data_IF_686224859292
#
_entry.id   IF_686224859292
#
_cell.length_a   1.000
_cell.length_b   1.000
_cell.length_c   1.000
_cell.angle_alpha   90.00
_cell.angle_beta   90.00
_cell.angle_gamma   90.00
#
_symmetry.space_group_name_H-M   'P 1'
#
loop_
_entity.id
_entity.type
_entity.pdbx_description
1 polymer ?
#
# COMPACT_ATOMS: atom_id res chain seq x y z
N UNK A 1 5.47 -6.64 -10.97
CA UNK A 1 6.51 -5.24 -10.61
C UNK A 1 5.86 -4.21 -11.18
N UNK A 2 5.58 -3.08 -9.58
CA UNK A 2 4.68 -1.51 -10.24
C UNK A 2 5.63 -0.88 -9.68
N UNK A 3 5.81 0.64 -10.11
CA UNK A 3 6.27 1.35 -9.95
C UNK A 3 5.30 2.42 -9.06
N UNK A 4 5.49 2.42 -7.97
CA UNK A 4 4.68 3.89 -7.32
C UNK A 4 5.77 5.35 -7.22
N UNK A 5 4.68 6.23 -7.58
CA UNK A 5 5.23 7.38 -7.18
C UNK A 5 3.69 7.96 -6.38
N UNK A 6 4.47 8.63 -5.00
CA UNK A 6 3.71 9.32 -3.79
C UNK A 6 4.43 10.61 -4.00
N UNK A 7 3.20 11.60 -4.04
CA UNK A 7 2.86 12.49 -3.46
C UNK A 7 3.35 12.95 -1.89
N UNK A 8 4.26 13.77 -1.19
CA UNK A 8 4.40 13.64 0.07
C UNK A 8 3.41 13.55 1.25
N UNK A 9 3.40 12.79 1.66
CA UNK A 9 2.29 12.35 2.69
C UNK A 9 1.36 11.54 2.25
N UNK A 10 1.10 10.86 1.46
CA UNK A 10 -0.03 10.38 0.42
C UNK A 10 0.41 8.84 0.86
N UNK A 11 -0.83 8.23 1.48
CA UNK A 11 -0.84 6.43 1.61
C UNK A 11 -1.21 6.23 0.16
N UNK A 12 -0.54 5.23 0.21
CA UNK A 12 -0.79 4.17 -1.42
C UNK A 12 -1.66 3.33 -1.30
N UNK A 13 -2.35 2.99 -0.42
CA UNK A 13 -3.54 2.19 -0.22
C UNK A 13 -3.85 1.84 1.02
N UNK A 14 -5.25 1.32 1.24
CA UNK A 14 -5.85 0.84 2.66
C UNK A 14 -5.09 0.25 3.22
N UNK A 15 -4.94 0.22 4.46
CA UNK A 15 -4.59 -1.23 5.26
C UNK A 15 -5.57 -2.31 4.53
N UNK A 16 -4.53 -3.20 4.32
CA UNK A 16 -5.29 -4.34 3.55
C UNK A 16 -4.03 -5.64 3.74
N UNK A 17 -4.84 -7.04 3.29
CA UNK A 17 -3.77 -8.19 3.11
C UNK A 17 -4.56 -9.15 2.33
N UNK A 18 -2.93 -10.04 1.86
CA UNK A 18 -3.07 -10.31 0.23
C UNK A 18 -3.18 -11.95 1.12
N UNK A 19 -4.07 -12.77 0.56
CA UNK A 19 -3.73 -14.31 0.95
C UNK A 19 -2.82 -15.16 0.28
N UNK A 20 -2.47 -14.57 -1.16
CA UNK A 20 -1.76 -15.47 -2.17
C UNK A 20 -0.63 -14.90 -1.93
N UNK A 21 0.29 -13.65 -2.18
CA UNK A 21 1.12 -13.02 -2.63
C UNK A 21 2.28 -12.20 -1.11
N UNK A 22 3.38 -12.23 -1.52
CA UNK A 22 4.29 -11.48 -0.81
C UNK A 22 4.80 -10.39 -1.52
N UNK A 23 5.17 -9.47 -0.68
CA UNK A 23 5.08 -8.00 -1.49
C UNK A 23 6.48 -7.44 -1.02
N UNK A 24 7.51 -6.65 -1.77
CA UNK A 24 8.41 -6.18 -1.74
C UNK A 24 8.89 -4.98 -1.84
N UNK A 25 8.92 -4.18 -1.48
CA UNK A 25 9.29 -2.65 -1.63
C UNK A 25 10.65 -2.05 -1.47
N UNK A 26 11.15 -1.63 -2.78
CA UNK A 26 12.17 -1.01 -2.83
C UNK A 26 12.50 0.16 -2.88
N UNK A 27 12.74 0.79 -2.30
CA UNK A 27 12.78 2.33 -2.05
C UNK A 27 13.91 3.35 -3.45
N UNK A 28 13.95 3.83 -3.75
CA UNK A 28 13.98 4.45 -5.07
C UNK A 28 14.60 5.71 -4.89
N UNK A 29 13.67 6.27 -4.30
CA UNK A 29 13.31 7.97 -3.69
C UNK A 29 12.54 8.34 -3.10
N UNK A 30 13.10 9.31 -1.51
CA UNK A 30 12.59 9.61 -0.76
C UNK A 30 12.43 8.75 0.28
N UNK A 31 11.39 9.20 1.63
CA UNK A 31 11.21 7.76 2.86
C UNK A 31 9.90 7.69 2.63
N UNK A 32 9.86 6.28 2.54
CA UNK A 32 8.82 5.26 3.21
C UNK A 32 8.37 4.70 4.18
N UNK A 33 6.92 5.12 4.63
CA UNK A 33 6.68 4.78 5.61
C UNK A 33 6.15 3.16 5.76
N UNK A 34 5.98 2.35 6.69
CA UNK A 34 5.29 1.07 6.14
C UNK A 34 4.64 0.75 7.72
N UNK A 35 3.31 -0.47 7.14
CA UNK A 35 2.77 -0.94 8.74
C UNK A 35 2.83 -2.73 8.18
N UNK A 36 3.30 -3.10 8.93
CA UNK A 36 2.78 -4.38 8.68
C UNK A 36 2.73 -5.76 10.22
N UNK A 37 1.79 -6.27 10.15
CA UNK A 37 1.00 -6.79 11.66
C UNK A 37 1.27 -5.65 12.56
N UNK A 38 1.85 -5.89 13.85
CA UNK A 38 1.85 -4.64 14.81
C UNK A 38 3.19 -3.85 14.77
N UNK A 39 4.08 -3.95 13.23
CA UNK A 39 4.95 -3.08 13.40
C UNK A 39 4.85 -1.74 12.44
N UNK A 40 5.88 -0.75 12.62
CA UNK A 40 5.49 0.37 11.99
C UNK A 40 7.17 0.22 11.10
N UNK A 41 7.98 0.72 10.19
CA UNK A 41 9.16 1.23 9.67
C UNK A 41 8.70 2.57 8.46
N UNK A 42 10.38 3.27 8.92
CA UNK A 42 11.18 3.78 8.15
C UNK A 42 11.74 3.75 7.25
N UNK A 43 11.73 3.64 5.58
CA UNK A 43 13.24 3.19 5.32
C UNK A 43 13.36 4.19 4.20
N UNK A 44 15.03 4.68 3.86
CA UNK A 44 15.05 5.63 2.36
C UNK A 44 15.40 4.71 1.40
N UNK A 45 16.23 5.42 0.53
CA UNK A 45 16.68 4.50 -1.11
C UNK A 45 17.87 3.70 -0.33
N UNK A 46 17.49 2.96 -1.63
CA UNK A 46 18.36 1.23 -1.47
C UNK A 46 17.93 0.78 -0.47
N UNK A 47 16.95 0.74 0.69
CA UNK A 47 16.39 -0.36 1.11
C UNK A 47 15.38 -0.98 1.15
N UNK A 48 14.75 -2.32 0.81
CA UNK A 48 13.49 -3.25 0.59
C UNK A 48 13.02 -3.31 1.80
N UNK A 49 11.90 -3.44 2.55
CA UNK A 49 10.55 -3.31 2.95
C UNK A 49 9.80 -4.70 2.75
N UNK A 50 10.07 -5.90 3.39
CA UNK A 50 9.45 -7.15 3.28
C UNK A 50 8.21 -7.09 4.27
N UNK A 51 6.98 -7.23 2.93
CA UNK A 51 5.56 -6.98 3.19
C UNK A 51 4.74 -9.03 3.36
N UNK A 52 4.85 -9.91 4.40
CA UNK A 52 4.55 -10.84 3.87
C UNK A 52 2.97 -11.08 3.98
N UNK A 53 2.53 -12.79 2.90
CA UNK A 53 1.13 -12.86 2.97
C UNK A 53 0.75 -12.95 3.88
N UNK A 54 -0.97 -12.57 4.03
CA UNK A 54 -1.69 -13.31 5.38
C UNK A 54 -1.33 -11.83 6.42
N UNK A 55 -0.47 -10.80 6.17
CA UNK A 55 -0.08 -10.01 7.37
C UNK A 55 -1.41 -8.78 7.06
N UNK A 56 -1.39 -7.79 7.41
CA UNK A 56 -1.90 -6.75 7.57
C UNK A 56 -0.82 -5.51 7.11
N UNK A 57 -1.10 -5.00 5.74
CA UNK A 57 -0.09 -4.43 5.23
C UNK A 57 -0.27 -2.80 4.82
N UNK A 58 0.15 -1.68 5.02
CA UNK A 58 0.59 -0.40 4.00
C UNK A 58 1.48 -0.38 3.65
N UNK A 59 1.90 1.04 3.23
CA UNK A 59 2.91 1.92 2.63
C UNK A 59 2.59 3.24 2.83
N UNK A 60 3.05 4.70 3.21
CA UNK A 60 2.99 5.66 2.69
C UNK A 60 4.48 6.83 2.43
N UNK A 61 4.25 7.94 1.93
CA UNK A 61 5.08 9.10 1.51
C UNK A 61 5.53 9.21 2.84
N UNK A 62 6.26 9.17 3.48
CA UNK A 62 6.24 9.54 5.36
C UNK A 62 7.18 10.94 5.51
N UNK A 63 7.75 11.46 4.36
CA UNK A 63 8.43 12.69 3.99
C UNK A 63 7.72 13.82 3.16
N UNK A 64 8.60 15.38 2.95
CA UNK A 64 7.77 16.12 2.17
C UNK A 64 7.99 16.57 1.28
N UNK A 65 8.94 15.60 0.62
CA UNK A 65 8.98 15.35 -0.91
C UNK A 65 8.44 14.42 -1.71
N UNK A 66 8.60 14.04 -2.49
CA UNK A 66 7.78 13.01 -3.46
C UNK A 66 8.72 11.67 -3.33
N UNK A 67 8.02 10.62 -3.08
CA UNK A 67 8.94 9.27 -3.14
C UNK A 67 8.51 8.27 -4.21
N UNK A 68 9.56 7.71 -4.71
CA UNK A 68 9.70 6.35 -5.42
C UNK A 68 9.69 5.26 -5.36
N UNK A 69 8.91 4.37 -5.51
CA UNK A 69 9.88 2.67 -5.23
C UNK A 69 9.39 1.79 -6.22
N UNK A 70 10.23 0.63 -6.42
CA UNK A 70 9.33 -0.53 -6.56
C UNK A 70 8.71 -1.49 -6.03
N UNK A 71 7.21 -1.84 -6.78
CA UNK A 71 6.68 -2.88 -5.54
C UNK A 71 7.00 -4.11 -6.20
N UNK A 72 7.55 -5.13 -5.68
CA UNK A 72 7.69 -6.89 -6.34
C UNK A 72 6.54 -7.48 -5.33
N UNK A 73 5.68 -8.03 -6.17
CA UNK A 73 4.90 -8.87 -5.97
C UNK A 73 5.11 -10.73 -6.26
N UNK A 74 4.87 -11.62 -5.50
CA UNK A 74 4.90 -12.69 -5.46
C UNK A 74 4.47 -13.91 -5.19
N UNK A 75 3.31 -14.35 -5.43
CA UNK A 75 3.20 -14.78 -7.30
C UNK A 75 2.77 -13.52 -8.14
N UNK A 76 2.48 -13.48 -9.09
CA UNK A 76 2.19 -12.68 -10.00
C UNK A 76 0.27 -12.95 -9.86
N UNK A 77 -0.48 -11.87 -10.05
CA UNK A 77 -1.79 -11.87 -10.38
C UNK A 77 -2.70 -10.89 -9.93
N UNK A 78 -1.90 -9.90 -9.60
CA UNK A 78 -2.22 -8.90 -9.10
C UNK A 78 -2.62 -7.51 -10.33
N UNK A 79 -1.88 -7.47 -11.38
CA UNK A 79 -1.90 -6.56 -12.42
C UNK A 79 -3.09 -5.98 -12.62
N UNK A 80 -4.13 -7.14 -12.82
CA UNK A 80 -5.53 -6.65 -13.53
C UNK A 80 -6.18 -5.75 -12.33
N UNK A 81 -5.97 -6.06 -11.19
CA UNK A 81 -6.19 -5.09 -9.73
C UNK A 81 -5.91 -3.77 -9.96
N UNK A 82 -4.54 -3.95 -10.03
CA UNK A 82 -3.41 -2.07 -10.57
C UNK A 82 -4.27 -1.80 -11.63
N UNK A 83 -4.38 -2.16 -12.52
CA UNK A 83 -5.50 -1.33 -13.54
C UNK A 83 -6.38 -1.17 -13.65
N UNK A 84 -7.36 -1.89 -12.86
CA UNK A 84 -8.96 -1.64 -12.37
C UNK A 84 -8.95 -0.15 -11.51
N UNK A 85 -7.79 -0.02 -10.58
CA UNK A 85 -7.85 0.57 -9.48
C UNK A 85 -7.04 2.04 -10.54
N UNK A 86 -6.13 1.88 -11.23
CA UNK A 86 -6.10 3.42 -12.01
C UNK A 86 -6.78 4.05 -12.92
N UNK A 87 -7.96 2.88 -12.76
CA UNK A 87 -8.92 3.76 -14.24
C UNK A 87 -9.99 4.31 -12.89
N UNK A 88 -9.82 4.48 -11.87
CA UNK A 88 -11.14 5.20 -11.10
C UNK A 88 -10.81 6.40 -10.93
N UNK A 89 -12.02 7.08 -11.39
CA UNK A 89 -12.19 8.60 -11.31
C UNK A 89 -13.01 8.83 -10.21
N UNK A 90 -13.65 8.28 -8.98
CA UNK A 90 -14.43 7.97 -7.88
C UNK A 90 -13.41 7.95 -7.15
N UNK A 91 -13.76 8.25 -5.30
CA UNK A 91 -13.62 7.40 -4.15
C UNK A 91 -14.47 6.17 -3.87
N UNK A 92 -13.75 5.37 -3.42
CA UNK A 92 -14.82 4.07 -3.09
C UNK A 92 -14.83 4.22 -1.92
N UNK A 93 -16.32 3.65 -1.37
CA UNK A 93 -16.95 3.13 -0.22
C UNK A 93 -16.56 2.05 0.43
N UNK A 94 -15.99 2.04 1.41
CA UNK A 94 -15.71 0.60 2.54
C UNK A 94 -16.08 -0.29 1.72
N UNK A 95 -17.49 -0.98 1.27
CA UNK A 95 -18.01 -1.85 0.37
C UNK A 95 -17.51 -2.17 -0.70
N UNK A 96 -17.41 -0.94 -1.47
CA UNK A 96 -17.06 -1.37 -2.84
C UNK A 96 -15.40 -1.35 -2.94
N UNK A 97 -14.58 -0.84 -2.07
CA UNK A 97 -13.10 -1.77 -2.00
C UNK A 97 -13.21 -2.83 -1.75
N UNK A 98 -13.94 -3.29 -0.51
CA UNK A 98 -14.27 -5.19 -0.36
C UNK A 98 -14.19 -5.75 -1.84
N UNK A 99 -15.49 -5.30 -2.31
CA UNK A 99 -16.21 -6.12 -3.40
C UNK A 99 -14.72 -5.89 -4.85
N UNK A 100 -14.12 -4.67 -4.61
CA UNK A 100 -13.38 -4.92 -6.04
C UNK A 100 -12.17 -6.08 -5.19
N UNK A 101 -11.30 -5.99 -4.26
CA UNK A 101 -10.06 -6.37 -4.33
C UNK A 101 -10.50 -8.29 -3.37
N UNK A 102 -11.73 -8.42 -3.08
CA UNK A 102 -12.15 -9.57 -2.57
C UNK A 102 -11.82 -10.88 -3.42
N UNK A 103 -12.12 -10.52 -4.86
CA UNK A 103 -11.39 -11.58 -6.05
C UNK A 103 -10.37 -12.28 -5.89
N UNK A 104 -9.22 -11.10 -5.77
CA UNK A 104 -7.94 -11.15 -5.46
C UNK A 104 -7.35 -11.99 -4.36
N UNK A 105 -8.45 -12.17 -3.99
CA UNK A 105 -7.96 -12.71 -2.43
C UNK A 105 -7.25 -11.78 -1.56
N UNK A 106 -7.88 -10.59 -1.48
CA UNK A 106 -7.54 -9.62 -0.46
C UNK A 106 -8.86 -9.24 0.14
N UNK A 107 -7.96 -8.49 1.43
CA UNK A 107 -9.40 -7.76 2.59
C UNK A 107 -9.11 -6.47 2.75
N UNK A 108 -9.75 -5.38 3.35
CA UNK A 108 -9.25 -4.31 3.81
C UNK A 108 -9.68 -3.91 5.02
N UNK A 109 -9.02 -3.32 5.83
CA UNK A 109 -9.75 -2.90 7.02
C UNK A 109 -9.85 -1.23 7.07
N UNK A 110 -10.50 -0.50 6.59
CA UNK A 110 -11.41 0.69 6.32
C UNK A 110 -11.37 1.38 7.60
N UNK A 111 -11.33 1.13 8.77
CA UNK A 111 -11.27 1.66 10.11
C UNK A 111 -10.19 1.81 10.59
N UNK A 112 -9.05 0.95 10.27
CA UNK A 112 -7.74 1.04 11.03
C UNK A 112 -7.07 1.69 9.92
N UNK A 113 -7.55 1.87 8.66
CA UNK A 113 -6.84 2.92 7.78
C UNK A 113 -6.77 3.90 8.20
N UNK A 114 -8.02 5.03 8.84
CA UNK A 114 -8.88 5.93 8.83
C UNK A 114 -7.65 6.30 9.92
N UNK A 115 -7.45 6.03 11.16
CA UNK A 115 -6.91 5.91 12.27
C UNK A 115 -5.20 5.92 11.89
N UNK A 116 -4.60 5.29 11.10
CA UNK A 116 -3.44 5.32 10.19
C UNK A 116 -3.45 6.60 10.17
N UNK A 117 -4.15 7.38 8.61
CA UNK A 117 -4.15 8.53 8.31
C UNK A 117 -4.07 9.48 9.51
N UNK A 118 -4.69 9.15 10.11
CA UNK A 118 -4.95 10.70 11.63
C UNK A 118 -3.70 10.70 12.18
N UNK A 119 -3.06 9.70 12.75
CA UNK A 119 -2.17 9.18 13.19
C UNK A 119 -0.62 9.48 12.73
N UNK A 120 -1.15 9.60 11.31
CA UNK A 120 0.67 10.22 10.61
C UNK A 120 0.37 11.57 9.94
N UNK A 121 -0.82 12.07 9.85
CA UNK A 121 -1.50 12.91 9.28
C UNK A 121 -1.50 12.90 7.52
N UNK A 122 -1.78 11.70 7.43
CA UNK A 122 -1.59 11.25 5.64
C UNK A 122 -3.25 11.66 4.38
N UNK A 123 -2.68 11.87 3.91
CA UNK A 123 -3.82 11.87 2.63
C UNK A 123 -4.08 10.51 2.06
N UNK A 124 -5.21 10.18 2.12
CA UNK A 124 -6.21 9.52 1.09
C UNK A 124 -6.58 9.51 0.50
#
# INVERSE_FOLDING_TARGET
>A
MVEHRLPAKVLAAPLHKHTREDEFSFILEGTVGAKFGDQEVSAGPGNLIFKPRGEWHTFWNAGETPARLLEIISPGGLEELFRRLDRLTEDLSPTEWEQLIAPYGCSADMKATMALVETHGLIF
#
